data_IF_669744385754
#
_entry.id   IF_669744385754
#
_cell.length_a   1.000
_cell.length_b   1.000
_cell.length_c   1.000
_cell.angle_alpha   90.00
_cell.angle_beta   90.00
_cell.angle_gamma   90.00
#
_symmetry.space_group_name_H-M   'P 1'
#
loop_
_entity.id
_entity.type
_entity.pdbx_description
1 polymer ?
#
# COMPACT_ATOMS: atom_id res chain seq x y z
N UNK A 1 6.41 2.69 -26.94
CA UNK A 1 5.43 2.31 -26.42
C UNK A 1 3.83 2.64 -26.28
N UNK A 2 2.67 3.06 -26.80
CA UNK A 2 1.37 3.90 -26.75
C UNK A 2 0.59 3.65 -25.95
N UNK A 3 0.25 4.13 -24.85
CA UNK A 3 -0.67 4.06 -23.42
C UNK A 3 -2.30 3.79 -24.50
N UNK A 4 -2.65 3.24 -23.90
CA UNK A 4 -4.88 2.45 -23.77
C UNK A 4 -4.42 1.78 -25.33
N UNK A 5 -3.59 1.73 -26.18
CA UNK A 5 -3.52 0.60 -27.47
C UNK A 5 -3.56 -0.67 -27.24
N UNK A 6 -4.90 -1.21 -27.79
CA UNK A 6 -5.25 -2.19 -27.25
C UNK A 6 -5.69 -3.30 -28.77
N UNK A 7 -5.04 -4.10 -28.85
CA UNK A 7 -6.21 -5.30 -29.81
C UNK A 7 -7.42 -5.84 -29.28
N UNK A 8 -7.94 -6.06 -27.84
CA UNK A 8 -8.74 -7.02 -27.75
C UNK A 8 -10.32 -5.43 -28.34
N UNK A 9 -11.07 -6.25 -28.17
CA UNK A 9 -12.20 -5.31 -28.52
C UNK A 9 -12.58 -4.57 -27.09
N UNK A 10 -13.79 -3.22 -27.15
CA UNK A 10 -14.52 -2.42 -26.07
C UNK A 10 -14.41 -2.87 -25.26
N UNK A 11 -13.82 -2.64 -24.11
CA UNK A 11 -14.31 -3.41 -22.68
C UNK A 11 -13.83 -3.94 -21.83
N UNK A 12 -12.87 -4.80 -23.50
CA UNK A 12 -11.94 -6.02 -23.00
C UNK A 12 -10.28 -5.85 -22.51
N UNK A 13 -10.30 -4.52 -22.00
CA UNK A 13 -9.01 -4.49 -22.27
C UNK A 13 -8.81 -2.57 -21.84
N UNK A 14 -7.85 -2.76 -21.14
CA UNK A 14 -7.23 -0.86 -20.92
C UNK A 14 -5.88 -0.93 -21.69
N UNK A 15 -5.76 -1.92 -22.21
CA UNK A 15 -4.65 -0.95 -23.64
C UNK A 15 -3.31 -0.75 -22.30
N UNK A 16 -3.00 -1.38 -21.23
CA UNK A 16 -2.57 0.11 -20.28
C UNK A 16 -1.10 -0.97 -20.20
N UNK A 17 -1.50 -2.18 -19.88
CA UNK A 17 -0.07 -3.04 -19.27
C UNK A 17 1.18 -3.17 -19.83
N UNK A 18 1.55 -2.95 -21.00
CA UNK A 18 2.47 -2.85 -21.94
C UNK A 18 3.47 -1.35 -21.30
N UNK A 19 2.51 -0.28 -21.23
CA UNK A 19 2.80 1.07 -21.13
C UNK A 19 3.31 0.80 -19.55
N UNK A 20 2.72 0.12 -18.81
CA UNK A 20 3.08 0.02 -17.54
C UNK A 20 4.39 -0.67 -16.64
N UNK A 21 4.34 -1.19 -17.82
CA UNK A 21 5.56 -2.65 -17.28
C UNK A 21 6.94 -1.92 -18.02
N UNK A 22 6.67 -1.11 -19.52
CA UNK A 22 7.74 0.15 -19.82
C UNK A 22 7.69 0.99 -18.54
N UNK A 23 7.07 1.42 -17.95
CA UNK A 23 7.24 2.82 -16.92
C UNK A 23 8.18 2.02 -15.88
N UNK A 24 7.79 0.81 -15.52
CA UNK A 24 8.43 0.60 -14.49
C UNK A 24 9.95 0.38 -14.72
N UNK A 25 10.39 -0.24 -16.18
CA UNK A 25 11.72 -0.95 -16.76
C UNK A 25 12.54 0.58 -16.64
N UNK A 26 11.88 1.69 -17.26
CA UNK A 26 12.76 2.90 -17.65
C UNK A 26 12.23 3.72 -16.02
N UNK A 27 11.80 3.23 -14.98
CA UNK A 27 12.17 4.03 -14.08
C UNK A 27 13.06 3.05 -12.89
N UNK A 28 13.43 1.87 -13.23
CA UNK A 28 14.46 1.44 -12.73
C UNK A 28 16.01 1.30 -13.76
N UNK A 29 15.67 2.36 -14.38
CA UNK A 29 17.04 2.78 -15.45
C UNK A 29 17.41 1.40 -16.18
N UNK A 30 16.34 0.60 -16.41
CA UNK A 30 16.42 -0.34 -17.62
C UNK A 30 15.65 -0.58 -18.49
N UNK A 31 15.53 -1.47 -19.30
CA UNK A 31 14.75 -1.34 -20.87
C UNK A 31 13.56 -2.00 -21.09
N UNK A 32 12.73 -2.18 -21.62
CA UNK A 32 11.79 -3.01 -22.76
C UNK A 32 12.40 -2.97 -23.72
N UNK A 33 12.49 -4.57 -24.45
CA UNK A 33 12.44 -4.86 -25.75
C UNK A 33 11.20 -6.01 -26.28
N UNK A 34 10.45 -5.57 -27.34
CA UNK A 34 10.59 -6.56 -28.38
C UNK A 34 10.46 -7.10 -29.82
N UNK A 35 10.61 -8.05 -29.74
CA UNK A 35 10.77 -8.79 -31.19
C UNK A 35 9.36 -9.62 -30.92
N UNK A 36 8.78 -9.20 -32.54
CA UNK A 36 7.93 -10.39 -33.20
C UNK A 36 7.73 -10.72 -34.28
N UNK A 37 7.69 -11.64 -34.44
CA UNK A 37 7.61 -12.55 -36.23
C UNK A 37 6.43 -13.39 -35.86
N UNK A 38 5.53 -12.80 -36.88
CA UNK A 38 4.47 -12.99 -37.77
C UNK A 38 4.38 -15.10 -37.75
N UNK A 39 3.71 -15.55 -37.02
CA UNK A 39 3.76 -17.16 -36.60
C UNK A 39 4.55 -17.69 -36.54
N UNK A 40 5.64 -16.70 -35.81
CA UNK A 40 6.76 -17.72 -34.93
C UNK A 40 6.74 -17.23 -33.74
N UNK A 41 6.38 -16.02 -33.32
CA UNK A 41 6.03 -15.45 -31.89
C UNK A 41 6.18 -14.36 -31.75
N UNK A 42 6.54 -13.82 -30.19
CA UNK A 42 6.99 -12.50 -29.57
C UNK A 42 7.64 -12.56 -28.60
N UNK A 43 9.01 -12.26 -28.35
CA UNK A 43 9.80 -12.02 -27.47
C UNK A 43 10.17 -10.53 -26.96
N UNK A 44 9.37 -10.97 -25.74
CA UNK A 44 9.49 -9.71 -24.57
C UNK A 44 11.22 -9.64 -23.68
N UNK A 45 11.85 -8.79 -23.80
CA UNK A 45 12.74 -8.67 -22.92
C UNK A 45 13.07 -7.53 -21.58
N UNK A 46 12.73 -8.14 -21.01
CA UNK A 46 13.42 -6.65 -19.98
C UNK A 46 14.81 -6.64 -18.96
N UNK A 47 15.28 -5.50 -20.09
CA UNK A 47 17.05 -5.21 -19.13
C UNK A 47 16.76 -4.30 -17.88
N UNK A 48 17.45 -4.57 -17.10
CA UNK A 48 17.70 -3.66 -15.84
C UNK A 48 19.62 -3.51 -15.44
N UNK A 49 20.02 -2.46 -15.12
CA UNK A 49 21.15 -2.61 -14.62
C UNK A 49 21.74 -3.31 -13.52
N UNK A 50 22.52 -4.63 -14.07
CA UNK A 50 23.18 -5.58 -13.04
C UNK A 50 24.31 -4.75 -11.88
N UNK A 51 23.62 -5.16 -10.88
CA UNK A 51 25.00 -4.95 -9.58
C UNK A 51 25.97 -5.85 -9.61
N UNK A 52 26.79 -5.16 -9.14
CA UNK A 52 28.00 -6.18 -8.61
C UNK A 52 28.17 -6.94 -7.52
N UNK A 53 26.92 -6.19 -6.48
CA UNK A 53 26.90 -7.24 -5.28
C UNK A 53 26.23 -8.34 -5.89
N UNK A 54 27.22 -8.92 -6.05
CA UNK A 54 26.33 -10.48 -6.32
C UNK A 54 26.51 -11.07 -4.67
N UNK A 55 25.62 -11.02 -3.54
CA UNK A 55 25.11 -11.63 -2.62
C UNK A 55 24.59 -13.47 -3.61
N UNK A 56 25.04 -13.69 -3.56
CA UNK A 56 24.48 -15.20 -3.74
C UNK A 56 24.07 -15.72 -2.20
N UNK A 57 23.30 -14.65 -1.97
CA UNK A 57 22.54 -15.62 -0.72
C UNK A 57 21.84 -16.34 -0.91
N UNK A 58 21.89 -17.45 -0.56
CA UNK A 58 20.60 -18.50 0.15
C UNK A 58 19.67 -17.89 0.43
N UNK A 59 18.91 -19.02 -0.32
CA UNK A 59 16.83 -18.09 -0.25
C UNK A 59 17.17 -17.61 0.97
N UNK A 60 17.23 -16.53 0.83
CA UNK A 60 16.98 -15.13 2.35
C UNK A 60 15.43 -15.73 2.66
N UNK A 61 15.92 -16.51 3.88
CA UNK A 61 14.56 -16.91 4.73
C UNK A 61 14.60 -15.97 5.00
N UNK A 62 12.69 -15.33 4.56
CA UNK A 62 12.33 -13.98 5.33
C UNK A 62 13.15 -13.32 5.99
N UNK A 63 13.38 -12.56 6.68
CA UNK A 63 14.08 -11.95 8.07
C UNK A 63 12.93 -12.30 8.93
N UNK A 64 13.64 -13.55 9.51
CA UNK A 64 12.90 -13.50 11.12
C UNK A 64 13.01 -12.45 11.93
N UNK A 65 12.49 -11.38 12.11
CA UNK A 65 12.46 -10.31 12.72
C UNK A 65 12.81 -11.03 13.85
N UNK A 66 13.49 -10.57 14.37
CA UNK A 66 14.33 -11.07 15.74
C UNK A 66 12.89 -11.02 16.50
N UNK A 67 12.91 -11.44 17.06
CA UNK A 67 11.70 -11.77 18.02
C UNK A 67 11.69 -11.35 19.58
N UNK A 68 12.68 -10.53 19.42
CA UNK A 68 11.74 -9.33 20.25
C UNK A 68 9.75 -9.81 19.97
N UNK A 69 9.93 -10.22 20.63
CA UNK A 69 8.35 -10.57 20.79
C UNK A 69 7.30 -9.42 20.34
N UNK A 70 7.18 -9.15 18.67
CA UNK A 70 6.48 -8.25 18.37
C UNK A 70 5.09 -8.03 19.25
N UNK A 71 4.96 -6.91 20.11
CA UNK A 71 3.51 -6.65 20.78
C UNK A 71 2.73 -7.22 20.02
N UNK A 72 1.66 -8.00 20.74
CA UNK A 72 0.10 -8.35 20.15
C UNK A 72 -0.47 -6.32 20.11
N UNK A 73 -0.50 -5.64 19.13
CA UNK A 73 -1.05 -4.70 18.99
C UNK A 73 -2.75 -4.87 19.32
N UNK A 74 -3.90 -3.63 19.72
CA UNK A 74 -5.23 -3.70 19.43
C UNK A 74 -4.91 -2.54 18.01
N UNK A 75 -5.15 -2.54 16.76
CA UNK A 75 -5.40 -2.15 15.48
C UNK A 75 -6.73 -1.48 15.38
N UNK A 76 -6.61 -0.08 15.29
CA UNK A 76 -7.96 0.35 14.44
C UNK A 76 -7.48 0.69 12.61
N UNK A 77 -8.37 0.03 12.04
CA UNK A 77 -7.91 0.09 10.46
C UNK A 77 -9.05 0.84 10.33
N UNK A 78 -8.76 2.03 9.49
CA UNK A 78 -9.63 2.91 8.65
C UNK A 78 -9.13 2.66 7.24
N UNK A 79 -10.41 2.54 6.28
CA UNK A 79 -10.52 2.51 4.86
C UNK A 79 -12.10 2.50 4.86
N UNK A 80 -11.95 3.43 3.57
CA UNK A 80 -13.93 3.63 3.12
C UNK A 80 -13.92 2.28 1.80
N UNK A 81 -12.44 1.67 1.76
CA UNK A 81 -12.95 0.63 0.74
C UNK A 81 -12.78 -0.87 1.10
N UNK A 82 -13.77 -1.29 1.39
CA UNK A 82 -14.11 -2.86 2.44
C UNK A 82 -13.33 -4.02 1.76
N UNK A 83 -13.03 -4.05 0.55
CA UNK A 83 -12.30 -5.05 -0.64
C UNK A 83 -10.56 -4.59 -0.05
N UNK A 84 -9.79 -3.32 0.28
CA UNK A 84 -8.50 -3.19 1.02
C UNK A 84 -8.81 -3.20 2.40
N UNK A 85 -9.80 -3.08 2.82
CA UNK A 85 -9.91 -2.91 4.36
C UNK A 85 -10.23 -4.36 4.56
N UNK A 86 -10.98 -5.55 4.15
CA UNK A 86 -10.67 -6.53 4.60
C UNK A 86 -9.33 -7.43 3.98
N UNK A 87 -8.53 -7.33 2.91
CA UNK A 87 -7.20 -8.08 3.06
C UNK A 87 -6.28 -7.49 3.78
N UNK A 88 -6.43 -5.94 4.51
CA UNK A 88 -5.37 -5.68 5.26
C UNK A 88 -5.95 -6.18 7.13
N UNK A 89 -6.95 -6.71 7.19
CA UNK A 89 -7.24 -6.97 8.22
C UNK A 89 -7.31 -8.52 8.53
N UNK A 90 -6.88 -9.30 7.46
CA UNK A 90 -6.44 -10.10 7.41
C UNK A 90 -4.95 -10.63 7.27
N UNK A 91 -4.51 -9.61 6.66
CA UNK A 91 -2.32 -9.68 7.12
C UNK A 91 -2.52 -9.25 8.71
N UNK A 92 -3.20 -8.44 9.00
CA UNK A 92 -2.63 -7.88 10.66
C UNK A 92 -3.24 -9.32 11.69
N UNK A 93 -4.22 -9.83 11.49
CA UNK A 93 -4.42 -10.97 11.73
C UNK A 93 -3.97 -12.13 12.30
N UNK A 94 -2.92 -12.16 10.64
CA UNK A 94 -2.25 -13.22 10.56
C UNK A 94 -0.62 -12.83 11.14
N UNK A 95 -0.24 -11.85 11.16
CA UNK A 95 0.27 -11.17 12.14
C UNK A 95 0.36 -11.13 13.73
N UNK A 96 -0.94 -11.74 13.89
CA UNK A 96 -1.10 -11.77 15.93
C UNK A 96 -1.80 -10.62 16.53
N UNK A 97 -2.28 -9.61 15.56
CA UNK A 97 -3.10 -8.70 15.79
C UNK A 97 -4.48 -8.58 15.86
N UNK A 98 -5.02 -7.85 16.70
CA UNK A 98 -6.67 -7.62 16.90
C UNK A 98 -6.91 -6.45 16.37
N UNK A 99 -7.90 -6.35 15.38
CA UNK A 99 -8.35 -5.54 14.27
C UNK A 99 -9.13 -5.18 14.49
N UNK A 100 -9.67 -3.89 14.60
CA UNK A 100 -11.20 -3.83 14.60
C UNK A 100 -11.30 -2.65 13.14
N UNK A 101 -12.29 -3.04 12.19
CA UNK A 101 -12.18 -1.98 11.36
C UNK A 101 -13.77 -0.90 11.61
N UNK A 102 -12.80 0.22 10.80
CA UNK A 102 -14.04 0.97 10.48
C UNK A 102 -13.94 1.88 9.32
N UNK A 103 -14.82 1.74 8.49
CA UNK A 103 -15.21 2.14 7.40
C UNK A 103 -15.52 4.15 6.57
N UNK A 104 -15.16 4.65 7.83
CA UNK A 104 -15.50 5.85 7.66
C UNK A 104 -14.44 7.13 8.79
N UNK A 105 -13.67 8.02 8.78
CA UNK A 105 -13.31 8.87 10.04
C UNK A 105 -14.12 8.86 10.76
N UNK A 106 -15.32 9.07 10.82
CA UNK A 106 -16.79 9.39 12.11
C UNK A 106 -16.56 8.03 12.68
N UNK A 107 -16.97 7.35 11.68
CA UNK A 107 -17.04 5.80 12.68
C UNK A 107 -15.57 5.35 13.22
N UNK A 108 -14.37 5.76 13.00
CA UNK A 108 -13.51 5.45 13.76
C UNK A 108 -13.57 6.63 15.12
N UNK A 109 -13.73 7.87 14.76
CA UNK A 109 -14.05 8.91 15.99
C UNK A 109 -15.12 8.02 17.20
N UNK A 110 -16.72 7.61 16.44
CA UNK A 110 -17.47 7.56 17.23
C UNK A 110 -17.01 5.89 18.50
N UNK A 111 -15.98 5.05 17.73
CA UNK A 111 -15.53 4.13 18.47
C UNK A 111 -14.45 4.33 19.79
N UNK A 112 -13.70 5.37 19.25
CA UNK A 112 -12.95 6.05 20.39
C UNK A 112 -13.52 7.36 20.92
N UNK A 113 -14.64 7.76 20.61
CA UNK A 113 -15.34 8.79 21.88
C UNK A 113 -16.04 7.44 22.60
N UNK A 114 -16.58 6.19 22.57
CA UNK A 114 -17.19 5.31 23.15
C UNK A 114 -16.32 4.68 24.23
N UNK A 115 -14.92 5.13 24.43
CA UNK A 115 -13.50 4.31 25.02
C UNK A 115 -13.08 3.39 24.58
N UNK A 116 -13.66 2.84 23.32
CA UNK A 116 -12.93 2.16 22.80
C UNK A 116 -10.63 2.51 22.98
N UNK A 117 -10.16 1.11 23.88
CA UNK A 117 -8.79 1.46 23.70
C UNK A 117 -7.84 0.88 22.31
N UNK A 118 -7.08 1.16 21.34
CA UNK A 118 -6.19 0.82 20.31
C UNK A 118 -4.61 1.84 20.77
N UNK A 119 -3.82 0.30 20.31
CA UNK A 119 -2.21 0.72 20.57
C UNK A 119 -1.84 1.51 19.53
N UNK A 120 -3.01 1.74 18.27
CA UNK A 120 -2.32 1.68 16.66
C UNK A 120 -3.94 1.88 15.75
N UNK A 121 -3.57 3.35 15.58
CA UNK A 121 -4.66 3.20 13.64
C UNK A 121 -4.02 3.75 12.65
N UNK A 122 -4.64 2.84 11.61
CA UNK A 122 -4.05 2.28 10.36
C UNK A 122 -5.12 3.41 10.21
N UNK A 123 -5.23 4.55 8.94
CA UNK A 123 -5.51 5.09 7.59
C UNK A 123 -5.59 4.98 6.83
N UNK A 124 -6.33 5.18 5.39
CA UNK A 124 -5.90 5.40 4.18
C UNK A 124 -5.99 6.95 4.66
N UNK A 125 -5.43 8.04 3.73
CA UNK A 125 -5.50 9.45 3.34
C UNK A 125 -6.82 9.89 2.79
N UNK A 126 -7.25 8.67 1.59
CA UNK A 126 -8.15 9.35 0.89
C UNK A 126 -9.82 8.86 0.97
N UNK A 127 -9.88 9.40 1.74
CA UNK A 127 -11.49 9.18 2.69
C UNK A 127 -12.23 9.57 2.39
N UNK A 128 -13.59 9.91 1.81
CA UNK A 128 -14.74 10.66 2.00
C UNK A 128 -14.78 11.20 3.25
N UNK A 129 -15.65 12.84 2.80
CA UNK A 129 -15.74 13.69 4.40
C UNK A 129 -14.82 13.54 5.37
N UNK A 130 -14.21 13.01 5.65
CA UNK A 130 -12.58 13.31 6.44
C UNK A 130 -11.25 12.80 5.85
N UNK A 131 -10.60 13.48 5.53
CA UNK A 131 -9.18 12.90 5.11
C UNK A 131 -8.40 12.38 6.30
N UNK A 132 -7.61 11.32 6.44
CA UNK A 132 -6.85 10.54 7.02
C UNK A 132 -5.56 11.59 8.28
N UNK A 133 -5.79 12.59 7.40
CA UNK A 133 -4.96 13.56 8.45
C UNK A 133 -6.06 14.48 9.46
N UNK A 134 -6.82 15.12 9.05
CA UNK A 134 -7.49 15.32 10.16
C UNK A 134 -8.03 14.33 10.82
N UNK A 135 -8.65 12.64 10.49
CA UNK A 135 -8.83 12.07 11.34
C UNK A 135 -7.93 11.38 12.37
N UNK A 136 -6.83 11.27 11.90
CA UNK A 136 -5.03 11.32 12.67
C UNK A 136 -5.28 12.79 14.13
N UNK A 137 -5.73 13.97 13.46
CA UNK A 137 -5.47 15.03 14.29
C UNK A 137 -6.34 14.74 15.35
N UNK A 138 -7.93 14.35 15.14
CA UNK A 138 -9.44 14.20 15.94
C UNK A 138 -8.81 13.08 17.08
N UNK A 139 -8.56 12.10 16.29
CA UNK A 139 -7.97 10.71 17.31
C UNK A 139 -6.88 11.23 18.59
N UNK A 140 -6.18 11.89 17.89
CA UNK A 140 -4.76 12.33 19.15
C UNK A 140 -5.18 12.91 20.10
N UNK A 141 -6.34 13.98 19.79
CA UNK A 141 -6.89 14.59 21.05
C UNK A 141 -8.10 13.24 22.10
N UNK A 142 -8.46 12.03 21.50
CA UNK A 142 -9.24 11.39 22.20
C UNK A 142 -8.42 10.38 22.72
N UNK A 143 -7.53 10.30 22.16
CA UNK A 143 -6.05 8.96 22.09
C UNK A 143 -4.49 9.66 22.21
N UNK A 144 -4.43 10.90 23.34
CA UNK A 144 -2.49 10.92 22.48
C UNK A 144 -1.65 10.16 22.83
N UNK A 145 -1.71 8.51 23.43
CA UNK A 145 -0.87 7.88 23.46
C UNK A 145 -1.22 6.82 22.20
N UNK A 146 -1.75 6.90 21.67
CA UNK A 146 -2.16 6.38 20.15
C UNK A 146 -0.92 6.63 19.38
N UNK A 147 -0.29 5.19 18.33
CA UNK A 147 0.16 5.57 17.44
C UNK A 147 -0.60 5.77 16.47
N UNK A 148 -0.10 6.61 15.61
CA UNK A 148 -1.19 6.53 14.16
C UNK A 148 -0.14 6.26 12.85
N UNK A 149 -0.56 5.63 11.64
CA UNK A 149 -0.12 5.33 10.40
C UNK A 149 -0.62 5.71 9.71
N UNK A 150 -0.63 6.74 8.55
CA UNK A 150 -1.10 7.42 7.15
C UNK A 150 -0.89 6.45 6.17
N UNK A 151 -1.81 5.25 5.85
CA UNK A 151 -1.52 4.51 4.24
C UNK A 151 -1.75 5.56 3.07
N UNK A 152 -0.87 5.76 2.79
CA UNK A 152 -1.27 7.09 0.89
C UNK A 152 -1.17 6.01 -0.35
N UNK A 153 -1.69 5.89 -1.17
CA UNK A 153 -1.30 5.55 -2.64
C UNK A 153 -0.29 5.82 -3.29
N UNK A 154 -0.20 7.60 -2.82
CA UNK A 154 0.67 8.30 -3.29
C UNK A 154 1.79 8.58 -2.36
N UNK A 155 3.38 8.85 -2.69
CA UNK A 155 4.51 8.74 -2.09
C UNK A 155 4.65 9.98 -1.43
N UNK A 156 3.25 10.93 -1.50
CA UNK A 156 3.86 12.30 -1.02
C UNK A 156 2.82 12.77 -0.39
N UNK A 157 2.23 12.74 1.32
CA UNK A 157 1.34 13.54 1.61
C UNK A 157 1.60 15.44 1.13
N UNK A 158 0.32 15.73 0.89
CA UNK A 158 0.28 17.37 0.56
C UNK A 158 0.85 18.14 1.60
N UNK A 159 2.09 19.07 1.30
CA UNK A 159 3.19 20.22 2.41
C UNK A 159 2.03 20.72 2.92
N UNK A 160 1.77 20.58 4.28
CA UNK A 160 1.08 21.28 5.32
C UNK A 160 0.01 20.30 6.06
N UNK A 161 0.76 18.85 6.06
CA UNK A 161 -0.03 17.82 7.31
C UNK A 161 0.15 18.34 8.55
N UNK A 162 1.33 18.64 8.97
CA UNK A 162 1.64 19.60 10.45
C UNK A 162 1.69 18.45 11.37
N UNK A 163 1.75 17.22 10.58
CA UNK A 163 1.80 16.25 11.92
C UNK A 163 3.25 15.43 11.29
N UNK A 164 4.19 14.94 12.21
CA UNK A 164 5.31 14.19 12.04
C UNK A 164 4.67 12.68 12.15
N UNK A 165 4.19 11.85 11.45
CA UNK A 165 3.45 11.04 11.36
C UNK A 165 4.78 9.76 10.08
N UNK A 166 4.65 8.19 11.13
CA UNK A 166 5.53 7.41 10.61
C UNK A 166 4.74 7.29 9.02
N UNK A 167 5.23 7.09 7.96
CA UNK A 167 4.97 6.52 6.51
C UNK A 167 4.82 5.38 6.36
#
# INVERSE_FOLDING_TARGET
IDPFFSTKGPGKGTGLGLSMIHGVAVQMNGALELTSVLNEGTTAELWFPATSEATLDEPVKPPVASSETAKLLRVLLVDDDALIAMSSVDMLVDLGHTVTEANSGKAALALLEAGNEFDLMITDYSMPGMNGAELARAALLLAPKMQILVASGYAELPSGAGIDLPK
#
